data_IF_891662268776
#
_entry.id   IF_891662268776
#
_cell.length_a   1.000
_cell.length_b   1.000
_cell.length_c   1.000
_cell.angle_alpha   90.00
_cell.angle_beta   90.00
_cell.angle_gamma   90.00
#
_symmetry.space_group_name_H-M   'P 1'
#
loop_
_entity.id
_entity.type
_entity.pdbx_description
1 polymer ?
#
# COMPACT_ATOMS: atom_id res chain seq x y z
N UNK A 1 -10.30 11.89 18.10
CA UNK A 1 -9.00 10.79 17.77
C UNK A 1 -8.20 11.13 16.91
N UNK A 2 -7.06 11.20 17.70
CA UNK A 2 -5.44 11.41 17.21
C UNK A 2 -4.95 10.31 16.86
N UNK A 3 -4.31 10.06 16.06
CA UNK A 3 -2.70 9.16 15.81
C UNK A 3 -2.23 9.59 16.49
N UNK A 4 -1.74 8.51 17.65
CA UNK A 4 -0.57 8.62 18.91
C UNK A 4 0.94 7.52 18.04
N UNK A 5 0.54 6.81 17.30
CA UNK A 5 1.82 6.09 16.87
C UNK A 5 1.67 5.49 15.15
N UNK A 6 2.85 5.53 14.62
CA UNK A 6 2.58 4.67 13.21
C UNK A 6 3.89 3.47 13.43
N UNK A 7 3.53 2.35 13.01
CA UNK A 7 4.15 0.72 13.18
C UNK A 7 4.41 0.52 11.82
N UNK A 8 4.92 0.06 11.12
CA UNK A 8 5.50 -0.74 9.99
C UNK A 8 5.71 -1.84 10.23
N UNK A 9 5.49 -2.96 9.23
CA UNK A 9 5.69 -4.19 9.49
C UNK A 9 6.12 -4.81 7.84
N UNK A 10 7.18 -5.80 7.71
CA UNK A 10 7.53 -6.20 6.36
C UNK A 10 6.53 -7.59 6.42
N UNK A 11 5.44 -7.71 4.98
CA UNK A 11 4.85 -8.98 4.88
C UNK A 11 4.77 -9.67 3.46
N UNK A 12 4.05 -10.30 3.10
CA UNK A 12 4.12 -11.33 2.07
C UNK A 12 2.99 -10.73 1.65
N UNK A 13 2.46 -11.25 0.27
CA UNK A 13 1.03 -11.09 -0.77
C UNK A 13 1.12 -12.58 -0.73
N UNK A 14 -0.50 -12.40 -1.82
CA UNK A 14 -0.86 -13.74 -2.43
C UNK A 14 -0.09 -14.25 -3.54
N UNK A 15 0.96 -13.48 -4.14
CA UNK A 15 1.53 -13.63 -5.43
C UNK A 15 3.02 -13.73 -5.01
N UNK A 16 3.98 -13.66 -6.11
CA UNK A 16 4.79 -13.07 -6.67
C UNK A 16 5.28 -12.02 -7.42
N UNK A 17 6.77 -11.33 -7.12
CA UNK A 17 7.04 -10.42 -7.81
C UNK A 17 7.82 -11.50 -9.00
N UNK A 18 7.32 -10.59 -10.61
CA UNK A 18 8.34 -11.62 -11.65
C UNK A 18 8.24 -10.28 -12.27
N UNK A 19 9.54 -10.92 -13.10
CA UNK A 19 11.00 -10.00 -13.81
C UNK A 19 9.89 -10.29 -15.01
N UNK A 20 8.94 -9.06 -15.95
CA UNK A 20 8.20 -9.84 -17.16
C UNK A 20 8.98 -8.84 -18.00
N UNK A 21 10.48 -8.56 -18.04
CA UNK A 21 10.92 -8.29 -18.92
C UNK A 21 12.38 -9.78 -19.29
N UNK A 22 12.84 -9.88 -18.17
CA UNK A 22 12.88 -11.69 -18.83
C UNK A 22 12.29 -12.52 -19.32
N UNK A 23 10.91 -12.61 -18.83
CA UNK A 23 10.23 -13.33 -19.06
C UNK A 23 9.71 -13.36 -20.46
N UNK A 24 9.80 -11.92 -20.99
CA UNK A 24 9.58 -11.56 -22.34
C UNK A 24 10.75 -11.85 -23.49
N UNK A 25 11.97 -12.22 -22.61
CA UNK A 25 13.07 -12.04 -23.61
C UNK A 25 13.06 -13.53 -23.43
N UNK A 26 12.38 -14.15 -23.27
CA UNK A 26 12.09 -16.17 -23.46
C UNK A 26 13.19 -16.87 -22.12
N UNK A 27 12.72 -15.75 -20.86
CA UNK A 27 13.47 -17.25 -19.50
C UNK A 27 12.84 -18.44 -19.60
N UNK A 28 13.32 -19.22 -19.31
CA UNK A 28 13.28 -20.87 -19.62
C UNK A 28 12.22 -20.79 -18.39
N UNK A 29 11.89 -22.08 -18.03
CA UNK A 29 11.12 -22.98 -16.65
C UNK A 29 11.81 -24.10 -16.03
N UNK A 30 11.84 -24.04 -14.36
CA UNK A 30 12.39 -24.95 -13.87
C UNK A 30 10.92 -25.02 -12.84
N UNK A 31 9.99 -26.14 -13.23
CA UNK A 31 8.90 -26.83 -11.94
C UNK A 31 8.13 -25.23 -11.92
N UNK A 32 7.98 -24.41 -10.67
CA UNK A 32 7.29 -23.25 -10.23
C UNK A 32 8.53 -21.93 -10.49
N UNK A 33 9.24 -22.08 -11.16
CA UNK A 33 10.79 -21.40 -10.97
C UNK A 33 10.78 -20.76 -12.21
N UNK A 34 11.54 -19.90 -12.62
CA UNK A 34 12.42 -19.39 -13.89
C UNK A 34 13.27 -19.40 -14.03
N UNK A 35 14.16 -19.71 -15.35
CA UNK A 35 15.86 -20.07 -15.58
C UNK A 35 16.29 -18.93 -16.37
N UNK A 36 17.57 -18.28 -15.21
CA UNK A 36 17.98 -17.47 -16.28
C UNK A 36 18.47 -15.82 -15.33
N UNK A 37 18.65 -15.18 -15.77
CA UNK A 37 19.03 -13.85 -15.01
C UNK A 37 17.82 -12.82 -15.35
N UNK A 38 17.56 -11.98 -14.06
CA UNK A 38 16.94 -10.78 -13.73
C UNK A 38 17.21 -9.81 -14.98
N UNK A 39 16.43 -9.15 -15.31
CA UNK A 39 16.99 -8.26 -16.31
C UNK A 39 16.42 -6.57 -15.68
N UNK A 40 14.90 -6.79 -14.85
CA UNK A 40 14.52 -5.37 -14.49
C UNK A 40 15.75 -5.41 -13.40
N UNK A 41 15.78 -3.81 -12.88
CA UNK A 41 16.40 -2.91 -11.94
C UNK A 41 16.10 -3.54 -10.17
N UNK A 42 16.73 -4.21 -9.49
CA UNK A 42 16.11 -4.15 -8.04
C UNK A 42 16.09 -6.01 -7.97
N UNK A 43 15.72 -6.48 -8.92
CA UNK A 43 15.28 -8.30 -8.90
C UNK A 43 16.33 -8.73 -8.77
N UNK A 44 16.51 -9.88 -8.39
CA UNK A 44 17.65 -10.77 -7.49
C UNK A 44 17.16 -12.57 -8.21
N UNK A 45 16.01 -12.13 -8.45
CA UNK A 45 15.91 -13.32 -9.33
C UNK A 45 14.49 -12.86 -10.11
N UNK A 46 14.46 -14.21 -11.61
CA UNK A 46 13.03 -14.08 -12.38
C UNK A 46 11.81 -14.04 -11.75
N UNK A 47 12.20 -14.98 -10.68
CA UNK A 47 10.77 -14.50 -9.80
C UNK A 47 11.09 -14.47 -8.19
N UNK A 48 10.25 -13.82 -7.74
CA UNK A 48 10.68 -13.92 -6.48
C UNK A 48 9.60 -13.46 -5.58
N UNK A 49 10.05 -13.82 -4.13
CA UNK A 49 8.43 -13.80 -3.17
C UNK A 49 7.72 -11.85 -3.29
N UNK A 50 6.25 -12.39 -3.41
CA UNK A 50 5.76 -10.80 -3.01
C UNK A 50 6.08 -10.10 -1.83
N UNK A 51 6.28 -8.84 -1.83
CA UNK A 51 6.04 -8.16 -0.54
C UNK A 51 4.82 -6.63 -0.32
N UNK A 52 4.70 -7.14 0.76
CA UNK A 52 3.88 -5.72 1.54
C UNK A 52 4.84 -5.18 2.67
N UNK A 53 4.07 -3.89 2.65
CA UNK A 53 4.17 -3.75 4.29
C UNK A 53 2.82 -3.12 4.51
N UNK A 54 2.59 -3.66 5.85
CA UNK A 54 1.47 -3.24 6.80
C UNK A 54 1.60 -1.71 7.81
N UNK A 55 1.26 -0.90 7.40
CA UNK A 55 1.09 0.45 8.15
C UNK A 55 -0.26 0.09 9.49
N UNK A 56 0.18 0.02 10.54
CA UNK A 56 -0.50 0.59 11.49
C UNK A 56 -0.61 1.59 12.19
N UNK A 57 -1.92 2.28 12.30
CA UNK A 57 -2.10 3.52 12.59
C UNK A 57 -2.72 3.20 14.85
N UNK A 58 -1.54 3.87 15.71
CA UNK A 58 -2.16 3.58 16.80
C UNK A 58 -3.22 4.84 17.02
N UNK A 59 -4.00 4.62 17.72
CA UNK A 59 -5.46 5.70 17.93
C UNK A 59 -5.07 5.58 19.55
N UNK A 60 -5.71 7.33 20.43
CA UNK A 60 -5.32 7.65 21.06
C UNK A 60 -6.44 7.06 22.45
N UNK A 61 -7.13 6.26 21.59
CA UNK A 61 -7.99 5.37 22.27
C UNK A 61 -7.67 3.70 22.64
N UNK A 62 -6.30 3.55 22.18
CA UNK A 62 -5.57 2.33 21.97
C UNK A 62 -6.15 1.44 20.90
N UNK A 63 -7.16 1.78 19.66
CA UNK A 63 -7.42 1.10 18.74
C UNK A 63 -6.27 1.13 17.69
N UNK A 64 -5.92 -0.08 16.84
CA UNK A 64 -5.40 0.10 15.54
C UNK A 64 -5.84 0.48 14.38
N UNK A 65 -6.07 1.10 13.55
CA UNK A 65 -6.05 1.16 12.38
C UNK A 65 -5.31 0.81 11.56
N UNK A 66 -5.51 0.23 10.25
CA UNK A 66 -4.61 -0.53 9.44
C UNK A 66 -4.47 -0.53 7.60
N UNK A 67 -3.58 -0.77 7.02
CA UNK A 67 -3.31 -1.00 5.43
C UNK A 67 -2.06 -1.29 4.85
N UNK A 68 -2.58 -2.11 3.93
CA UNK A 68 -1.23 -3.00 3.60
C UNK A 68 -0.75 -2.15 2.35
N UNK A 69 0.42 -1.71 2.50
CA UNK A 69 1.30 -1.14 1.34
C UNK A 69 1.63 -2.62 0.65
N UNK A 70 0.79 -2.64 -0.77
CA UNK A 70 1.62 -3.88 -1.91
C UNK A 70 1.34 -3.30 -3.38
N UNK A 71 2.36 -4.20 -4.38
CA UNK A 71 2.53 -3.74 -5.98
C UNK A 71 1.93 -4.72 -6.50
N UNK A 72 2.00 -4.67 -7.85
CA UNK A 72 1.09 -5.66 -8.32
C UNK A 72 2.63 -6.85 -8.72
N UNK A 73 2.35 -7.72 -9.94
CA UNK A 73 3.65 -9.01 -9.91
C UNK A 73 4.48 -8.63 -10.75
N UNK A 74 4.22 -7.50 -11.69
CA UNK A 74 5.00 -7.22 -12.60
C UNK A 74 5.08 -5.65 -12.54
N UNK A 75 5.92 -5.49 -10.80
CA UNK A 75 6.12 -4.53 -10.15
C UNK A 75 7.80 -3.87 -10.68
N UNK A 76 8.03 -2.74 -11.16
CA UNK A 76 9.13 -1.87 -11.89
C UNK A 76 9.10 -2.12 -13.27
N UNK A 77 7.62 -3.03 -13.71
CA UNK A 77 7.70 -3.08 -15.38
C UNK A 77 7.52 -1.95 -15.92
N UNK A 78 7.75 -1.71 -17.03
CA UNK A 78 6.42 -1.18 -18.23
C UNK A 78 6.03 0.37 -17.50
N UNK A 79 7.09 1.50 -17.16
CA UNK A 79 6.14 2.79 -16.36
C UNK A 79 5.59 2.59 -15.26
N UNK A 80 5.81 1.77 -14.55
CA UNK A 80 5.86 1.64 -13.04
C UNK A 80 6.40 1.82 -12.35
N UNK A 81 5.94 2.53 -11.07
CA UNK A 81 7.24 2.77 -10.03
C UNK A 81 7.91 1.10 -10.05
N UNK A 82 9.01 1.10 -8.90
CA UNK A 82 10.24 0.60 -9.08
C UNK A 82 9.56 -0.69 -8.25
N UNK A 83 10.36 -1.70 -8.42
CA UNK A 83 10.47 -3.24 -7.83
C UNK A 83 10.04 -2.59 -5.83
N UNK A 84 8.80 -2.81 -5.53
CA UNK A 84 8.14 -2.73 -4.06
C UNK A 84 9.12 -3.68 -3.11
N UNK A 85 9.94 -3.46 -2.29
CA UNK A 85 10.96 -4.25 -1.54
C UNK A 85 10.78 -3.32 -0.16
N UNK A 86 10.09 -4.42 0.51
CA UNK A 86 9.87 -3.72 2.53
C UNK A 86 11.37 -2.73 2.91
N UNK A 87 12.34 -3.51 2.89
CA UNK A 87 13.39 -3.00 3.20
C UNK A 87 13.78 -1.39 2.60
N UNK A 88 13.32 -1.24 1.68
CA UNK A 88 13.93 -0.26 0.83
C UNK A 88 12.80 0.88 1.10
N UNK A 89 11.51 0.54 1.35
CA UNK A 89 10.69 1.63 1.43
C UNK A 89 10.00 1.70 2.85
N UNK A 90 10.13 0.80 3.72
CA UNK A 90 10.01 0.57 5.35
C UNK A 90 10.51 2.40 5.91
N UNK A 91 11.92 2.42 5.35
CA UNK A 91 12.50 3.52 6.03
C UNK A 91 12.46 5.04 5.38
N UNK A 92 11.19 4.93 3.70
CA UNK A 92 10.62 6.36 4.04
C UNK A 92 9.43 6.57 4.48
N UNK A 93 8.49 5.37 4.82
CA UNK A 93 7.18 5.43 5.79
C UNK A 93 7.80 6.20 6.98
N UNK A 94 8.57 5.44 7.47
CA UNK A 94 9.19 5.98 8.85
C UNK A 94 9.80 7.11 8.94
N UNK A 95 10.61 7.92 8.34
CA UNK A 95 11.31 8.81 8.34
C UNK A 95 10.49 9.85 7.64
N UNK A 96 9.87 9.66 6.47
CA UNK A 96 8.88 10.89 5.83
C UNK A 96 7.22 10.90 6.42
N UNK A 97 6.79 9.99 6.98
CA UNK A 97 5.26 9.99 6.44
C UNK A 97 5.45 9.68 8.05
N UNK A 98 5.26 8.32 8.61
CA UNK A 98 5.08 8.68 9.96
C UNK A 98 5.10 10.46 10.98
N UNK A 99 5.60 11.14 11.33
CA UNK A 99 6.39 12.33 11.35
C UNK A 99 4.82 13.07 11.38
N UNK A 100 4.47 13.13 10.05
CA UNK A 100 3.48 13.67 9.37
C UNK A 100 2.11 13.44 9.59
N UNK A 101 1.70 12.30 9.76
CA UNK A 101 0.98 11.58 10.54
C UNK A 101 0.64 11.47 12.15
N UNK A 102 1.82 11.41 13.12
CA UNK A 102 1.91 11.62 14.78
C UNK A 102 0.53 12.75 14.84
N UNK A 103 -0.10 12.70 15.72
CA UNK A 103 -0.75 13.82 16.24
C UNK A 103 -2.01 14.58 15.18
N UNK A 104 -1.93 13.68 13.95
CA UNK A 104 -3.09 14.31 13.30
C UNK A 104 -4.53 13.55 13.32
N UNK A 105 -5.43 14.25 13.38
CA UNK A 105 -6.92 14.15 14.13
C UNK A 105 -7.54 13.26 12.65
N UNK A 106 -8.31 12.23 12.87
CA UNK A 106 -8.95 10.98 12.20
C UNK A 106 -10.45 11.53 11.95
N UNK A 107 -11.03 12.54 10.90
CA UNK A 107 -12.25 13.39 11.17
C UNK A 107 -12.43 13.22 9.61
N UNK A 108 -11.66 13.57 8.16
CA UNK A 108 -12.13 13.46 7.13
C UNK A 108 -11.29 12.51 6.26
N UNK A 109 -11.47 11.58 6.02
CA UNK A 109 -10.92 10.65 5.34
C UNK A 109 -10.52 10.95 3.65
N UNK A 110 -11.18 11.86 2.54
CA UNK A 110 -11.01 12.46 1.45
C UNK A 110 -9.66 13.60 1.90
N UNK A 111 -9.93 14.55 2.71
CA UNK A 111 -8.92 15.44 2.71
C UNK A 111 -7.35 14.98 3.17
N UNK A 112 -7.60 14.05 3.79
CA UNK A 112 -6.10 13.37 4.44
C UNK A 112 -5.32 12.52 3.56
N UNK A 113 -6.51 11.56 3.12
CA UNK A 113 -6.04 10.91 1.95
C UNK A 113 -5.33 11.70 0.52
N UNK A 114 -5.86 12.41 -0.04
CA UNK A 114 -5.54 13.20 -0.74
C UNK A 114 -4.28 14.42 -0.73
N UNK A 115 -4.37 14.56 0.85
CA UNK A 115 -2.42 14.85 1.37
C UNK A 115 -1.73 13.68 0.87
N UNK A 116 -2.15 13.01 1.74
CA UNK A 116 -0.90 11.76 1.90
C UNK A 116 -0.74 11.03 -0.10
N UNK A 117 -1.16 10.95 -1.11
CA UNK A 117 -1.64 10.78 -2.05
C UNK A 117 -0.69 11.68 -2.69
N UNK A 118 -0.78 13.10 -2.97
CA UNK A 118 -0.18 13.94 -3.59
C UNK A 118 1.64 14.65 -2.74
N UNK A 119 1.73 14.05 -1.70
CA UNK A 119 2.92 13.96 -1.29
C UNK A 119 4.23 13.84 -1.73
N UNK A 120 4.62 15.07 -1.45
CA UNK A 120 6.36 14.87 -2.32
C UNK A 120 7.53 14.37 -1.29
N UNK A 121 8.25 13.63 -1.49
CA UNK A 121 9.59 13.86 -0.74
C UNK A 121 10.68 13.81 -1.88
N UNK A 122 11.66 14.61 -1.83
CA UNK A 122 12.67 15.70 -2.56
C UNK A 122 11.74 15.88 -3.94
N UNK A 123 10.69 16.33 -3.36
CA UNK A 123 10.54 17.08 -5.07
C UNK A 123 9.83 15.65 -6.12
N UNK A 124 9.77 14.52 -5.74
CA UNK A 124 8.76 13.04 -6.19
C UNK A 124 7.45 12.77 -5.41
N UNK A 125 6.70 12.36 -6.37
CA UNK A 125 5.71 11.38 -5.58
C UNK A 125 5.77 10.39 -5.29
N UNK A 126 5.17 9.99 -3.62
CA UNK A 126 5.66 8.46 -3.34
C UNK A 126 5.09 7.70 -4.17
N UNK A 127 5.96 6.42 -3.88
CA UNK A 127 5.95 5.26 -4.60
C UNK A 127 4.15 4.80 -4.59
N UNK A 128 3.70 4.43 -5.60
CA UNK A 128 2.41 3.72 -5.54
C UNK A 128 1.71 2.60 -4.61
N UNK A 129 2.23 2.12 -4.17
CA UNK A 129 2.40 1.19 -3.16
C UNK A 129 2.55 1.59 -1.94
N UNK A 130 2.80 2.41 -1.28
CA UNK A 130 3.07 3.21 -0.03
C UNK A 130 1.65 4.33 0.03
N UNK A 131 1.25 5.09 -1.13
CA UNK A 131 -0.14 6.05 -1.20
C UNK A 131 -1.21 4.83 -1.23
N UNK A 132 -0.75 3.89 -1.15
CA UNK A 132 -2.20 2.84 -1.76
C UNK A 132 -1.64 2.41 -0.30
N UNK A 133 -1.15 1.88 0.62
CA UNK A 133 -1.10 1.32 2.24
C UNK A 133 -1.74 2.56 2.83
N UNK A 134 -1.17 3.40 2.87
CA UNK A 134 -1.24 4.97 3.91
C UNK A 134 -2.83 4.86 3.97
N UNK A 135 -3.25 4.78 2.51
CA UNK A 135 -4.51 5.75 2.28
C UNK A 135 -5.46 4.81 3.17
N UNK A 136 -5.71 3.57 3.14
CA UNK A 136 -5.96 2.35 3.54
C UNK A 136 -6.33 2.66 5.08
N UNK A 137 -5.09 2.82 5.72
CA UNK A 137 -4.75 3.35 6.89
C UNK A 137 -5.64 4.09 7.31
N UNK A 138 -5.37 5.22 6.81
CA UNK A 138 -6.35 6.36 6.80
C UNK A 138 -8.35 6.09 7.04
N UNK A 139 -8.25 5.23 6.08
CA UNK A 139 -9.59 5.37 5.66
C UNK A 139 -10.56 4.47 6.96
N UNK A 140 -9.52 3.22 7.36
CA UNK A 140 -9.66 2.29 8.66
C UNK A 140 -9.81 3.34 9.91
N UNK A 141 -8.85 4.09 10.11
CA UNK A 141 -8.36 4.93 10.89
C UNK A 141 -9.38 5.50 11.12
N UNK A 142 -10.44 6.59 10.14
CA UNK A 142 -11.66 7.16 10.43
C UNK A 142 -12.86 6.47 10.43
N UNK A 143 -13.14 5.36 9.90
CA UNK A 143 -13.76 4.43 9.92
C UNK A 143 -13.86 4.15 11.83
N UNK A 144 -12.78 3.72 11.96
CA UNK A 144 -12.45 3.41 14.03
C UNK A 144 -12.77 4.79 14.80
N UNK A 145 -12.66 5.75 14.16
CA UNK A 145 -13.19 7.19 15.05
C UNK A 145 -14.64 7.41 14.95
N UNK A 146 -15.17 7.38 13.59
CA UNK A 146 -16.63 7.39 13.53
C UNK A 146 -17.31 6.28 14.02
N UNK A 147 -16.70 4.80 14.63
CA UNK A 147 -17.48 3.75 15.01
C UNK A 147 -18.70 3.00 13.84
N UNK A 148 -18.37 3.50 12.19
CA UNK A 148 -19.03 2.93 11.39
C UNK A 148 -17.41 2.14 10.59
N UNK A 149 -18.33 1.32 9.40
CA UNK A 149 -17.73 0.71 8.74
C UNK A 149 -17.06 1.70 7.20
N UNK A 150 -15.65 1.35 7.01
CA UNK A 150 -15.07 1.70 6.22
C UNK A 150 -16.16 2.56 4.42
N UNK A 151 -16.68 1.63 4.08
CA UNK A 151 -17.57 1.38 3.69
C UNK A 151 -18.95 2.89 3.66
N UNK A 152 -19.19 2.76 4.86
CA UNK A 152 -20.01 4.16 5.53
C UNK A 152 -19.50 5.17 4.93
N UNK A 153 -17.88 5.43 5.26
CA UNK A 153 -16.68 6.49 5.49
C UNK A 153 -16.86 6.75 3.82
N UNK A 154 -16.92 5.41 3.08
CA UNK A 154 -16.51 6.30 1.39
C UNK A 154 -17.87 6.85 1.14
N UNK A 155 -19.26 6.23 1.54
CA UNK A 155 -20.46 6.47 0.75
C UNK A 155 -20.37 7.90 1.11
N UNK A 156 -20.31 8.70 2.26
CA UNK A 156 -20.71 9.90 2.89
C UNK A 156 -20.34 10.67 2.42
N UNK A 157 -18.24 10.76 2.68
CA UNK A 157 -17.67 11.49 1.95
C UNK A 157 -17.34 11.83 0.45
N UNK A 158 -17.66 10.69 -0.06
CA UNK A 158 -17.89 11.25 -1.90
C UNK A 158 -19.04 11.34 -2.32
N UNK A 159 -20.23 11.01 -1.05
CA UNK A 159 -22.16 11.42 -1.64
C UNK A 159 -22.53 10.65 -2.88
N UNK A 160 -21.92 9.51 -2.45
CA UNK A 160 -22.65 8.36 -3.54
C UNK A 160 -23.92 8.34 -3.87
N UNK A 161 -24.31 8.95 -2.37
CA UNK A 161 -26.20 8.35 -2.28
C UNK A 161 -26.81 6.87 -2.21
N UNK A 162 -25.26 5.84 -2.96
CA UNK A 162 -26.00 4.66 -2.67
C UNK A 162 -26.52 3.16 -1.82
N UNK A 163 -26.74 2.99 -1.45
CA UNK A 163 -26.87 1.78 -0.08
C UNK A 163 -26.32 1.14 -0.40
N UNK A 164 -25.69 0.51 1.06
CA UNK A 164 -24.69 -0.17 0.83
C UNK A 164 -25.21 -2.16 0.54
N UNK A 165 -24.94 -2.27 -0.51
CA UNK A 165 -25.81 -3.85 -1.02
C UNK A 165 -24.16 -4.66 -0.97
N UNK A 166 -24.52 -5.99 -1.46
CA UNK A 166 -23.53 -6.98 -2.04
C UNK A 166 -23.15 -6.93 -2.81
N UNK A 167 -21.83 -7.01 -3.57
CA UNK A 167 -21.26 -6.86 -4.86
C UNK A 167 -21.06 -8.53 -5.22
N UNK A 168 -21.06 -8.50 -6.65
CA UNK A 168 -21.03 -9.86 -7.30
C UNK A 168 -19.48 -10.21 -7.27
N UNK A 169 -19.11 -11.49 -6.65
CA UNK A 169 -17.81 -11.36 -6.15
C UNK A 169 -17.09 -12.04 -7.99
N UNK A 170 -16.35 -11.66 -8.79
CA UNK A 170 -16.42 -11.98 -9.71
C UNK A 170 -15.65 -14.06 -9.54
N UNK A 171 -15.74 -14.93 -10.49
CA UNK A 171 -15.30 -16.29 -9.91
C UNK A 171 -15.08 -16.91 -11.00
#
# INVERSE_FOLDING_TARGET
MKIVDVVCSAGRTGFYFDDQRAIKAGAGHDGFTYIGEPVTEGFTSIRQAGESISVMLILEDGQVAHGDCAAVQYSGAGGRDPLFLAKDFIPVIEKEIAPKLIGRELTNFKCLAEEFDKMLVNGKRLHTAIRYGVTQAILDGVAKAKKVTMAEVVRDEYNTGVEINRIPIFT
#
